data_IF_070772252637
#
_entry.id   IF_070772252637
#
_cell.length_a   1.000
_cell.length_b   1.000
_cell.length_c   1.000
_cell.angle_alpha   90.00
_cell.angle_beta   90.00
_cell.angle_gamma   90.00
#
_symmetry.space_group_name_H-M   'P 1'
#
loop_
_entity.id
_entity.type
_entity.pdbx_description
1 polymer ?
#
# COMPACT_ATOMS: atom_id res chain seq x y z
N UNK A 1 -13.96 -7.56 -13.71
CA UNK A 1 -12.74 -6.69 -13.09
C UNK A 1 -11.84 -7.36 -12.59
N UNK A 2 -10.15 -7.87 -12.73
CA UNK A 2 -9.58 -8.43 -12.14
C UNK A 2 -9.36 -8.31 -10.92
N UNK A 3 -9.25 -9.15 -9.98
CA UNK A 3 -9.23 -9.00 -8.73
C UNK A 3 -7.80 -8.99 -7.89
N UNK A 4 -7.47 -8.18 -6.44
CA UNK A 4 -6.34 -7.52 -6.25
C UNK A 4 -5.28 -8.15 -6.47
N UNK A 5 -4.37 -7.81 -6.74
CA UNK A 5 -2.91 -8.44 -7.37
C UNK A 5 -2.23 -8.41 -5.91
N UNK A 6 -1.91 -9.75 -5.06
CA UNK A 6 -1.01 -9.90 -4.32
C UNK A 6 0.70 -9.61 -4.57
N UNK A 7 1.00 -8.99 -3.40
CA UNK A 7 2.41 -8.11 -3.53
C UNK A 7 3.04 -8.22 -1.99
N UNK A 8 4.41 -8.43 -1.91
CA UNK A 8 5.17 -8.39 -1.06
C UNK A 8 5.00 -7.06 -0.41
N UNK A 9 5.43 -6.98 0.92
CA UNK A 9 5.56 -5.53 1.74
C UNK A 9 6.81 -4.90 1.15
N UNK A 10 7.67 -5.54 0.73
CA UNK A 10 9.41 -4.82 0.19
C UNK A 10 9.10 -4.06 -1.16
N UNK A 11 8.14 -4.80 -2.14
CA UNK A 11 7.40 -4.38 -3.36
C UNK A 11 6.27 -3.22 -3.02
N UNK A 12 5.65 -3.09 -2.43
CA UNK A 12 4.51 -2.12 -1.95
C UNK A 12 5.33 -1.09 -1.28
N UNK A 13 6.50 -0.86 -0.48
CA UNK A 13 7.39 0.45 -0.07
C UNK A 13 8.12 0.42 -1.33
N UNK A 14 8.88 -0.27 -2.29
CA UNK A 14 9.37 0.34 -3.46
C UNK A 14 8.64 0.88 -4.26
N UNK A 15 7.21 0.49 -4.13
CA UNK A 15 6.28 1.60 -5.55
C UNK A 15 5.90 2.53 -4.39
N UNK A 16 6.04 2.56 -3.36
CA UNK A 16 5.57 4.08 -2.32
C UNK A 16 6.85 4.93 -2.73
N UNK A 17 8.43 4.38 -2.56
CA UNK A 17 9.62 5.24 -2.75
C UNK A 17 9.57 6.05 -3.69
N UNK A 18 9.05 5.23 -4.89
CA UNK A 18 9.22 5.84 -6.55
C UNK A 18 7.76 6.38 -6.83
N UNK A 19 6.79 6.84 -5.85
CA UNK A 19 5.95 7.81 -6.06
C UNK A 19 5.10 7.01 -7.15
N UNK A 20 4.69 5.95 -7.11
CA UNK A 20 3.35 5.21 -8.17
C UNK A 20 2.62 4.78 -7.23
N UNK A 21 2.21 4.92 -6.09
CA UNK A 21 1.19 4.69 -5.10
C UNK A 21 0.49 5.79 -5.20
N UNK A 22 -1.05 5.98 -5.06
CA UNK A 22 -1.69 6.74 -5.15
C UNK A 22 -2.70 6.74 -3.52
N UNK A 23 -3.14 5.96 -3.14
CA UNK A 23 -3.74 5.63 -1.94
C UNK A 23 -3.29 3.88 -0.89
N UNK A 24 -2.98 3.90 0.22
CA UNK A 24 -2.88 2.78 0.80
C UNK A 24 -3.67 2.79 2.26
N UNK A 25 -4.45 1.67 2.78
CA UNK A 25 -5.07 1.81 3.89
C UNK A 25 -5.35 0.15 3.89
N UNK A 26 -5.65 -0.35 5.58
CA UNK A 26 -5.85 -1.44 6.18
C UNK A 26 -6.81 -2.19 6.05
N UNK A 27 -7.07 -3.27 5.75
CA UNK A 27 -8.33 -4.16 5.30
C UNK A 27 -7.84 -4.94 6.23
N UNK A 28 -8.97 -6.05 6.65
CA UNK A 28 -9.14 -6.99 7.47
C UNK A 28 -8.83 -8.17 6.84
N UNK A 29 -8.23 -8.97 7.34
CA UNK A 29 -8.34 -10.52 6.91
C UNK A 29 -9.35 -11.31 7.83
N UNK A 30 -9.72 -12.44 6.83
CA UNK A 30 -10.58 -13.23 7.16
C UNK A 30 -9.86 -14.55 7.95
N UNK A 31 -8.67 -14.45 7.94
CA UNK A 31 -7.83 -15.37 8.42
C UNK A 31 -6.42 -15.42 8.50
N UNK A 32 -5.58 -15.10 9.62
CA UNK A 32 -5.85 -15.82 10.93
C UNK A 32 -7.02 -13.98 11.13
N UNK A 33 -8.20 -14.43 12.26
CA UNK A 33 -9.05 -13.43 12.02
C UNK A 33 -8.50 -12.14 13.08
N UNK A 34 -8.96 -11.09 13.30
CA UNK A 34 -8.15 -9.64 13.80
C UNK A 34 -7.13 -9.67 13.19
N UNK A 35 -6.11 -10.10 12.15
CA UNK A 35 -5.57 -9.67 11.34
C UNK A 35 -5.69 -8.79 10.38
N UNK A 36 -4.29 -7.84 9.65
CA UNK A 36 -4.74 -7.14 8.92
C UNK A 36 -3.85 -7.18 7.80
N UNK A 37 -4.08 -6.52 6.40
CA UNK A 37 -3.80 -6.61 5.35
C UNK A 37 -3.11 -4.83 5.15
N UNK A 38 -2.33 -4.48 4.19
CA UNK A 38 -2.62 -3.54 3.51
C UNK A 38 -3.09 -3.57 2.27
N UNK A 39 -3.56 -2.57 1.83
CA UNK A 39 -4.28 -2.53 0.69
C UNK A 39 -3.73 -1.38 -0.40
N UNK A 40 -3.07 -1.28 -1.24
CA UNK A 40 -2.78 0.09 -2.27
C UNK A 40 -3.16 0.03 -3.30
N UNK A 41 -3.18 1.34 -3.77
CA UNK A 41 -3.56 1.45 -5.62
C UNK A 41 -2.71 2.14 -5.94
N UNK A 42 -2.56 2.09 -6.74
CA UNK A 42 -1.24 2.36 -7.87
C UNK A 42 -2.22 3.42 -8.40
N UNK A 43 -0.85 4.17 -9.34
CA UNK A 43 -1.33 5.72 -10.08
C UNK A 43 -2.38 5.05 -11.85
N UNK A 44 -2.01 3.57 -11.90
CA UNK A 44 -2.45 3.14 -13.30
C UNK A 44 -3.44 2.36 -12.70
N UNK A 45 -4.09 2.34 -11.29
CA UNK A 45 -5.03 1.73 -11.20
C UNK A 45 -5.39 0.38 -10.42
N UNK A 46 -4.20 -0.24 -10.79
CA UNK A 46 -3.59 -1.47 -10.15
C UNK A 46 -4.01 -1.16 -8.70
N UNK A 47 -4.76 -3.00 -7.75
CA UNK A 47 -4.93 -2.97 -6.59
C UNK A 47 -4.13 -3.89 -5.86
N UNK A 48 -3.12 -3.83 -5.27
CA UNK A 48 -2.65 -4.94 -4.35
C UNK A 48 -2.64 -4.67 -3.05
N UNK A 49 -2.23 -6.21 -2.75
CA UNK A 49 -2.57 -6.40 -1.21
C UNK A 49 -1.32 -7.22 -1.02
N UNK A 50 -1.04 -7.07 0.63
CA UNK A 50 -0.26 -7.44 1.30
C UNK A 50 -0.90 -9.16 1.76
N UNK A 51 0.24 -9.65 2.34
CA UNK A 51 0.07 -10.94 3.11
C UNK A 51 -0.61 -10.02 4.48
N UNK A 52 -1.64 -11.19 5.40
CA UNK A 52 -1.92 -10.65 6.48
C UNK A 52 -0.83 -10.84 7.31
N UNK A 53 -0.58 -9.45 8.33
CA UNK A 53 0.01 -9.58 9.28
C UNK A 53 -0.57 -9.46 10.83
N UNK A 54 0.37 -9.53 11.87
CA UNK A 54 -0.34 -8.71 13.21
C UNK A 54 -1.20 -7.19 13.22
N UNK A 55 -1.95 -6.83 13.88
CA UNK A 55 -2.25 -5.43 13.68
C UNK A 55 -1.26 -4.48 14.19
N UNK A 56 -0.43 -4.46 15.20
CA UNK A 56 0.92 -3.66 15.28
C UNK A 56 1.88 -3.45 14.05
N UNK A 57 1.98 -4.83 13.61
CA UNK A 57 3.06 -4.64 12.19
C UNK A 57 2.63 -4.18 11.02
N UNK A 58 1.18 -4.46 10.79
CA UNK A 58 0.12 -3.98 9.71
C UNK A 58 0.21 -2.70 9.86
N UNK A 59 -0.18 -1.73 11.04
CA UNK A 59 0.07 -0.36 11.16
C UNK A 59 1.01 -0.07 11.08
N UNK A 60 2.50 -0.44 11.46
CA UNK A 60 3.97 -0.33 11.57
C UNK A 60 4.27 0.12 9.63
N UNK A 61 3.86 -0.78 8.96
CA UNK A 61 3.74 -0.76 7.36
C UNK A 61 2.61 0.43 6.58
N UNK A 62 1.51 0.66 7.53
CA UNK A 62 0.87 1.74 6.83
C UNK A 62 1.58 3.21 7.50
N UNK A 63 2.21 3.05 8.44
CA UNK A 63 2.99 4.62 8.68
C UNK A 63 3.96 4.45 7.74
N UNK A 64 5.00 3.43 7.53
CA UNK A 64 6.16 3.85 6.54
C UNK A 64 5.77 4.18 5.17
N UNK A 65 4.39 3.74 4.60
CA UNK A 65 4.02 3.74 3.35
C UNK A 65 3.02 5.06 3.12
N UNK A 66 2.41 5.63 4.08
CA UNK A 66 1.73 6.88 4.33
C UNK A 66 3.28 7.73 4.38
N UNK A 67 4.31 7.57 5.30
CA UNK A 67 5.50 8.41 5.15
C UNK A 67 6.01 8.63 3.65
N UNK A 68 6.06 8.06 2.65
CA UNK A 68 6.14 8.38 1.39
C UNK A 68 5.31 8.94 0.81
N UNK A 69 3.82 8.34 0.37
CA UNK A 69 3.13 9.47 -0.12
C UNK A 69 2.83 10.57 0.45
N UNK A 70 2.59 11.03 1.95
CA UNK A 70 2.92 11.91 2.41
C UNK A 70 3.90 13.20 1.98
N UNK A 71 5.58 12.65 1.85
CA UNK A 71 6.49 13.34 1.27
C UNK A 71 6.85 13.71 -0.02
N UNK A 72 6.38 12.80 -0.97
CA UNK A 72 6.31 12.67 -2.35
C UNK A 72 5.01 12.87 -3.42
N UNK A 73 3.65 13.44 -2.53
CA UNK A 73 2.54 13.51 -2.91
C UNK A 73 2.62 15.37 -3.57
N UNK A 74 3.90 15.54 -3.70
CA UNK A 74 3.92 16.89 -4.76
C UNK A 74 4.76 16.98 -6.05
N UNK A 75 5.10 15.57 -6.36
CA UNK A 75 6.29 15.27 -7.75
C UNK A 75 5.58 14.59 -8.50
N UNK A 76 4.40 14.98 -9.05
CA UNK A 76 4.38 14.51 -10.73
C UNK A 76 3.74 15.02 -11.26
N UNK A 77 3.56 16.26 -11.01
CA UNK A 77 2.95 17.06 -11.98
C UNK A 77 4.16 18.38 -12.77
N UNK A 78 5.11 17.15 -13.41
CA UNK A 78 5.55 18.11 -14.84
C UNK A 78 4.47 17.96 -15.81
N UNK A 79 3.63 19.33 -15.37
CA UNK A 79 2.78 20.22 -16.68
C UNK A 79 3.85 20.37 -17.71
N UNK A 80 3.89 19.64 -19.39
CA UNK A 80 4.42 20.51 -20.01
C UNK A 80 3.49 21.63 -21.27
#
# INVERSE_FOLDING_TARGET
MAGPRRAGFIEVEGLAINGLLKIARLDECDKPQGWLKLVVESLDGEVLETPCAEPEAARRFLAVINSYLNRWGGLATEDL
#
